data_IF_967423043141
#
_entry.id   IF_967423043141
#
_cell.length_a   1.000
_cell.length_b   1.000
_cell.length_c   1.000
_cell.angle_alpha   90.00
_cell.angle_beta   90.00
_cell.angle_gamma   90.00
#
_symmetry.space_group_name_H-M   'P 1'
#
loop_
_entity.id
_entity.type
_entity.pdbx_description
1 polymer ?
#
# COMPACT_ATOMS: atom_id res chain seq x y z
N UNK A 1 -0.33 -20.55 11.26
CA UNK A 1 -0.35 -19.29 12.00
C UNK A 1 -1.79 -19.15 11.18
N UNK A 2 -2.77 -18.86 12.08
CA UNK A 2 -4.04 -18.47 11.77
C UNK A 2 -4.18 -17.16 11.00
N UNK A 3 -5.19 -16.73 10.08
CA UNK A 3 -4.74 -15.59 9.58
C UNK A 3 -6.75 -15.40 9.44
N UNK A 4 -6.61 -14.09 8.84
CA UNK A 4 -7.90 -13.31 9.61
C UNK A 4 -7.84 -12.41 7.93
N UNK A 5 -9.00 -12.78 7.38
CA UNK A 5 -9.16 -11.65 5.82
C UNK A 5 -10.10 -10.69 6.80
N UNK A 6 -9.73 -9.57 6.11
CA UNK A 6 -10.14 -8.15 6.70
C UNK A 6 -10.39 -6.63 5.45
N UNK A 7 -11.96 -6.99 5.24
CA UNK A 7 -12.64 -6.36 3.86
C UNK A 7 -12.38 -5.22 4.77
N UNK A 8 -13.00 -3.76 4.16
CA UNK A 8 -13.23 -2.57 4.86
C UNK A 8 -13.98 -2.08 3.38
N UNK A 9 -14.81 -1.55 3.93
CA UNK A 9 -15.85 -1.31 2.81
C UNK A 9 -17.12 -0.23 3.10
N UNK A 10 -17.09 1.07 2.18
CA UNK A 10 -17.81 2.06 2.62
C UNK A 10 -19.02 2.42 0.85
N UNK A 11 -20.33 2.27 0.76
CA UNK A 11 -20.41 2.68 -0.12
C UNK A 11 -20.09 1.73 -0.93
N UNK A 12 -19.99 -0.10 -1.45
CA UNK A 12 -19.33 -0.95 -2.33
C UNK A 12 -20.66 -1.90 -2.85
N UNK A 13 -21.42 -1.75 -2.49
CA UNK A 13 -22.40 -2.55 -2.44
C UNK A 13 -22.47 -3.53 -4.38
N UNK A 14 -22.20 -2.81 -4.84
CA UNK A 14 -21.65 -3.45 -6.52
C UNK A 14 -20.55 -4.00 -6.52
N UNK A 15 -19.20 -4.15 -5.86
CA UNK A 15 -18.32 -4.81 -5.83
C UNK A 15 -17.57 -6.05 -4.84
N UNK A 16 -18.49 -5.17 -3.48
CA UNK A 16 -18.41 -6.48 -2.47
C UNK A 16 -18.37 -7.74 -2.75
N UNK A 17 -19.56 -8.57 -3.20
CA UNK A 17 -20.03 -9.77 -3.25
C UNK A 17 -18.76 -10.06 -4.02
N UNK A 18 -18.02 -9.92 -4.90
CA UNK A 18 -16.58 -10.22 -5.59
C UNK A 18 -15.31 -9.92 -4.95
N UNK A 19 -15.64 -9.27 -4.04
CA UNK A 19 -14.33 -9.44 -2.65
C UNK A 19 -14.53 -10.47 -2.19
N UNK A 20 -15.99 -11.12 -1.48
CA UNK A 20 -16.02 -11.67 -0.72
C UNK A 20 -15.91 -13.24 -1.38
N UNK A 21 -16.66 -13.43 -2.22
CA UNK A 21 -16.22 -14.41 -2.99
C UNK A 21 -14.54 -15.02 -3.00
N UNK A 22 -14.02 -13.63 -3.62
CA UNK A 22 -12.97 -14.45 -3.77
C UNK A 22 -12.19 -14.82 -2.21
N UNK A 23 -12.24 -14.46 -1.20
CA UNK A 23 -11.81 -14.87 -0.31
C UNK A 23 -12.31 -15.92 0.44
N UNK A 24 -14.01 -16.63 0.13
CA UNK A 24 -13.85 -18.11 0.37
C UNK A 24 -13.42 -18.97 -1.32
N UNK A 25 -13.06 -18.70 -1.94
CA UNK A 25 -12.45 -19.28 -3.19
C UNK A 25 -11.29 -19.52 -2.74
N UNK A 26 -10.59 -18.99 -1.88
CA UNK A 26 -8.93 -19.42 -1.39
C UNK A 26 -8.83 -21.51 -1.13
N UNK A 27 -7.69 -21.08 -1.72
CA UNK A 27 -7.00 -22.46 -1.68
C UNK A 27 -6.59 -22.79 0.02
N UNK A 28 -6.08 -21.83 0.50
CA UNK A 28 -6.21 -22.16 1.89
C UNK A 28 -7.05 -20.94 2.46
N UNK A 29 -8.21 -21.99 2.67
CA UNK A 29 -9.25 -20.73 4.20
C UNK A 29 -9.20 -19.83 5.12
N UNK A 30 -9.02 -19.21 5.20
CA UNK A 30 -8.91 -17.85 6.33
C UNK A 30 -9.91 -18.75 7.63
N UNK A 31 -8.96 -18.24 8.38
CA UNK A 31 -9.22 -18.53 9.53
C UNK A 31 -10.96 -17.69 10.67
N UNK A 32 -11.23 -16.65 9.28
CA UNK A 32 -11.94 -15.80 9.68
C UNK A 32 -12.00 -14.82 8.72
N UNK A 33 -13.15 -14.61 8.15
CA UNK A 33 -13.65 -13.41 7.79
C UNK A 33 -14.17 -12.03 8.18
N UNK A 34 -13.41 -11.08 8.73
CA UNK A 34 -13.96 -9.52 9.00
C UNK A 34 -13.96 -8.55 7.78
N UNK A 35 -15.31 -8.38 8.08
CA UNK A 35 -16.19 -7.45 7.43
C UNK A 35 -15.93 -5.91 8.08
N UNK A 36 -15.32 -4.28 7.69
CA UNK A 36 -15.61 -3.29 8.68
C UNK A 36 -16.30 -2.37 8.07
N UNK A 37 -17.63 -2.72 8.15
CA UNK A 37 -18.31 -1.12 7.66
C UNK A 37 -18.01 0.52 7.88
N UNK A 38 -17.40 1.02 7.18
CA UNK A 38 -17.70 2.43 7.63
C UNK A 38 -18.54 3.41 7.46
N UNK A 39 -19.64 3.25 8.01
CA UNK A 39 -21.00 3.44 8.01
C UNK A 39 -21.48 3.43 6.32
N UNK A 40 -22.02 2.58 5.89
CA UNK A 40 -22.39 2.56 4.43
C UNK A 40 -23.91 3.11 4.11
N UNK A 41 -24.54 3.64 3.54
CA UNK A 41 -25.63 4.01 3.39
C UNK A 41 -26.24 3.77 1.78
N UNK A 42 -25.50 2.83 1.08
CA UNK A 42 -26.02 2.43 -0.02
C UNK A 42 -26.53 0.83 0.43
N UNK A 43 -26.60 0.09 -0.75
CA UNK A 43 -27.15 -1.62 -0.41
C UNK A 43 -26.52 -2.13 0.03
N UNK A 44 -25.05 -1.97 0.92
CA UNK A 44 -24.15 -2.46 1.08
C UNK A 44 -24.66 -3.27 2.40
N UNK A 45 -25.21 -2.94 3.44
CA UNK A 45 -25.56 -3.47 4.40
C UNK A 45 -26.62 -4.68 4.29
N UNK A 46 -26.91 -4.33 3.36
CA UNK A 46 -27.97 -5.92 2.71
C UNK A 46 -27.46 -6.58 2.38
N UNK A 47 -26.58 -6.97 1.49
CA UNK A 47 -25.41 -7.47 0.34
C UNK A 47 -24.37 -8.05 1.93
N UNK A 48 -24.28 -7.37 3.02
CA UNK A 48 -23.42 -8.16 4.12
C UNK A 48 -24.16 -9.21 4.60
N UNK A 49 -25.79 -8.92 5.34
CA UNK A 49 -26.62 -9.53 5.62
C UNK A 49 -26.71 -10.85 5.09
N UNK A 50 -26.77 -10.80 3.78
CA UNK A 50 -26.98 -12.57 3.27
C UNK A 50 -25.74 -13.34 3.45
N UNK A 51 -24.84 -12.71 3.31
CA UNK A 51 -23.52 -13.66 3.86
C UNK A 51 -23.85 -14.10 5.35
N UNK A 52 -24.96 -13.68 6.12
CA UNK A 52 -25.19 -14.50 7.98
C UNK A 52 -23.66 -14.53 8.27
N UNK A 53 -23.41 -16.02 8.96
CA UNK A 53 -22.75 -16.45 10.17
C UNK A 53 -21.36 -17.00 8.71
N UNK A 54 -21.20 -16.81 7.39
CA UNK A 54 -19.95 -16.70 6.71
C UNK A 54 -19.12 -15.62 7.06
N UNK A 55 -19.23 -14.46 7.49
CA UNK A 55 -18.65 -13.20 7.99
C UNK A 55 -19.13 -12.85 9.32
N UNK A 56 -17.55 -12.00 9.95
CA UNK A 56 -18.20 -11.15 11.12
C UNK A 56 -18.46 -9.48 10.62
N UNK A 57 -19.60 -9.21 10.69
CA UNK A 57 -19.40 -7.64 10.33
C UNK A 57 -19.26 -6.83 11.80
N UNK A 58 -18.36 -5.90 11.75
CA UNK A 58 -18.34 -4.85 12.47
C UNK A 58 -18.42 -3.58 11.69
N UNK A 59 -19.68 -2.33 12.34
CA UNK A 59 -20.12 -1.40 11.72
C UNK A 59 -19.81 -0.24 12.62
N UNK A 60 -19.17 0.67 12.08
CA UNK A 60 -19.11 1.99 12.71
C UNK A 60 -19.80 3.47 12.05
N UNK A 61 -19.74 4.24 12.61
CA UNK A 61 -20.13 5.79 11.72
C UNK A 61 -18.62 6.09 11.19
N UNK A 62 -19.04 6.78 9.83
CA UNK A 62 -18.22 7.26 8.64
C UNK A 62 -16.93 7.89 9.37
N UNK A 63 -15.80 7.34 9.90
CA UNK A 63 -14.22 7.63 10.32
C UNK A 63 -13.32 7.62 9.19
N UNK A 64 -13.64 7.13 7.98
CA UNK A 64 -12.57 6.98 7.14
C UNK A 64 -11.86 6.15 6.80
N UNK A 65 -11.11 5.73 5.79
CA UNK A 65 -10.38 4.36 5.40
C UNK A 65 -9.64 4.07 6.43
N UNK A 66 -8.29 4.95 7.23
CA UNK A 66 -7.50 4.79 8.01
C UNK A 66 -8.29 4.17 9.35
N UNK A 67 -9.81 5.04 9.83
CA UNK A 67 -10.27 4.04 10.75
C UNK A 67 -10.79 2.79 11.20
N UNK A 68 -10.80 2.57 9.79
CA UNK A 68 -11.73 1.69 9.45
C UNK A 68 -11.01 0.36 9.16
N UNK A 69 -9.78 0.40 8.95
CA UNK A 69 -8.30 -0.50 8.96
C UNK A 69 -7.65 -0.79 9.91
N UNK A 70 -7.80 0.22 10.83
CA UNK A 70 -7.11 -0.14 12.72
C UNK A 70 -8.52 -0.63 13.18
N UNK A 71 -9.58 -0.33 12.94
CA UNK A 71 -10.81 -1.04 13.36
C UNK A 71 -10.51 -2.31 13.10
N UNK A 72 -10.15 -3.20 12.07
CA UNK A 72 -10.03 -4.24 11.52
C UNK A 72 -8.53 -5.11 11.74
N UNK A 73 -7.50 -3.93 12.55
CA UNK A 73 -6.75 -4.90 13.06
C UNK A 73 -7.09 -4.90 14.98
N UNK A 74 -7.42 -4.13 15.13
CA UNK A 74 -8.01 -4.17 16.48
C UNK A 74 -8.96 -5.13 16.85
N UNK A 75 -9.81 -5.50 16.09
CA UNK A 75 -10.91 -6.60 15.92
C UNK A 75 -10.39 -8.29 15.07
N UNK A 76 -9.43 -7.89 14.56
CA UNK A 76 -8.67 -9.42 14.27
C UNK A 76 -8.72 -10.58 15.14
N UNK A 77 -9.22 -11.67 15.20
CA UNK A 77 -8.84 -12.36 16.46
C UNK A 77 -7.71 -13.90 16.01
N UNK A 78 -6.64 -13.00 14.82
CA UNK A 78 -5.39 -14.13 14.43
C UNK A 78 -4.77 -13.36 14.31
N UNK A 79 -3.13 -14.14 14.66
CA UNK A 79 -1.85 -13.41 14.55
C UNK A 79 -1.68 -12.48 13.24
N UNK A 80 -2.39 -13.12 12.14
CA UNK A 80 -2.12 -12.45 10.99
C UNK A 80 -3.33 -11.92 10.40
N UNK A 81 -3.12 -10.71 9.38
CA UNK A 81 -4.39 -9.76 9.27
C UNK A 81 -3.88 -9.91 7.87
N UNK A 82 -4.69 -10.42 6.63
CA UNK A 82 -4.69 -10.04 4.84
C UNK A 82 -5.95 -9.43 4.60
N UNK A 83 -5.17 -7.95 4.34
CA UNK A 83 -6.49 -6.86 4.11
C UNK A 83 -6.49 -6.96 2.30
N UNK A 84 -7.74 -6.77 2.33
CA UNK A 84 -8.62 -6.87 0.92
C UNK A 84 -9.39 -5.81 0.79
N UNK A 85 -8.78 -4.60 -0.20
CA UNK A 85 -10.13 -3.30 -0.44
C UNK A 85 -11.30 -3.85 -1.09
N UNK A 86 -12.51 -3.19 -0.95
CA UNK A 86 -14.04 -4.22 -1.01
C UNK A 86 -14.28 -4.08 -2.75
N UNK A 87 -13.42 -3.23 -3.81
CA UNK A 87 -13.37 -3.38 -4.82
C UNK A 87 -12.65 -4.07 -5.44
N UNK A 88 -11.56 -4.60 -5.26
CA UNK A 88 -10.57 -6.05 -5.48
C UNK A 88 -11.28 -7.28 -5.39
N UNK A 89 -10.35 -8.24 -6.02
CA UNK A 89 -10.61 -9.46 -5.86
C UNK A 89 -9.12 -9.73 -5.52
N UNK A 90 -8.60 -11.51 -5.00
CA UNK A 90 -8.00 -12.04 -4.59
C UNK A 90 -7.96 -13.42 -5.64
N UNK A 91 -6.84 -13.80 -5.50
CA UNK A 91 -6.33 -14.90 -6.64
C UNK A 91 -5.90 -16.08 -5.51
N UNK A 92 -6.97 -17.26 -6.07
CA UNK A 92 -7.07 -18.56 -5.73
C UNK A 92 -5.40 -18.74 -4.30
N UNK A 93 -4.39 -18.67 -4.52
CA UNK A 93 -3.36 -19.05 -3.59
C UNK A 93 -2.05 -17.76 -3.23
N UNK A 94 -3.15 -16.83 -2.99
CA UNK A 94 -2.77 -15.34 -2.29
C UNK A 94 -2.76 -16.10 -0.87
N UNK A 95 -3.53 -16.71 0.25
CA UNK A 95 -2.87 -17.03 1.46
C UNK A 95 -2.10 -18.36 1.03
N UNK A 96 -2.62 -19.46 0.71
CA UNK A 96 -1.52 -20.86 0.63
C UNK A 96 0.21 -20.53 0.23
N UNK A 97 0.40 -19.21 -0.45
CA UNK A 97 1.79 -18.83 -0.87
C UNK A 97 2.22 -17.90 0.12
N UNK A 98 1.22 -16.61 0.92
CA UNK A 98 1.99 -15.82 1.49
C UNK A 98 1.99 -16.08 3.18
N UNK A 99 0.79 -16.55 3.30
CA UNK A 99 0.81 -17.69 4.92
C UNK A 99 2.13 -18.14 5.55
N UNK A 100 3.29 -19.20 4.68
CA UNK A 100 4.39 -20.12 4.84
C UNK A 100 5.25 -19.13 5.50
N UNK A 101 5.55 -17.61 4.63
CA UNK A 101 6.94 -17.14 4.42
C UNK A 101 6.75 -16.66 6.10
N UNK A 102 5.40 -16.50 7.12
CA UNK A 102 5.47 -15.89 8.63
C UNK A 102 5.57 -17.18 9.10
N UNK A 103 5.58 -18.33 8.89
CA UNK A 103 5.94 -19.40 9.40
C UNK A 103 7.29 -19.91 9.58
N UNK A 104 8.33 -19.17 8.69
CA UNK A 104 9.56 -19.27 8.56
C UNK A 104 10.74 -18.03 9.32
N UNK A 105 9.94 -17.49 9.54
CA UNK A 105 10.94 -16.43 10.78
C UNK A 105 9.59 -15.45 11.55
N UNK A 106 10.05 -15.03 12.44
CA UNK A 106 9.62 -14.40 13.33
C UNK A 106 9.47 -12.84 13.04
N UNK A 107 10.56 -12.34 12.48
CA UNK A 107 11.31 -11.18 11.92
C UNK A 107 10.04 -10.37 10.63
N UNK A 108 9.54 -11.82 10.15
CA UNK A 108 8.55 -11.22 9.03
C UNK A 108 7.37 -10.64 9.31
N UNK A 109 7.33 -8.80 9.59
CA UNK A 109 6.22 -8.19 9.70
C UNK A 109 5.34 -8.28 8.79
N UNK A 110 5.22 -7.84 7.29
CA UNK A 110 4.64 -7.76 5.90
C UNK A 110 5.01 -9.00 5.24
N UNK A 111 4.00 -9.63 4.19
CA UNK A 111 4.70 -10.01 3.30
C UNK A 111 3.75 -9.40 1.65
N UNK A 112 3.79 -9.39 0.63
CA UNK A 112 3.01 -8.72 -0.44
C UNK A 112 3.61 -9.32 -1.71
N UNK A 113 2.52 -9.18 -2.63
CA UNK A 113 3.22 -9.69 -4.08
C UNK A 113 2.42 -8.83 -5.44
N UNK A 114 2.74 -9.51 -6.44
CA UNK A 114 2.55 -9.01 -7.26
C UNK A 114 0.63 -8.94 -7.80
N UNK A 115 -0.17 -7.34 -8.30
CA UNK A 115 -1.13 -7.58 -8.85
C UNK A 115 -1.24 -7.66 -10.11
N UNK A 116 -2.21 -8.16 -10.78
CA UNK A 116 -3.20 -7.75 -12.29
C UNK A 116 -4.16 -6.81 -12.08
N UNK A 117 -4.23 -5.80 -12.99
CA UNK A 117 -4.85 -4.69 -13.01
C UNK A 117 -6.19 -5.06 -13.99
N UNK A 118 -7.02 -4.65 -13.63
CA UNK A 118 -8.75 -4.84 -14.22
C UNK A 118 -9.23 -3.53 -14.17
N UNK A 119 -10.18 -3.45 -15.48
CA UNK A 119 -11.01 -2.57 -15.15
C UNK A 119 -12.13 -2.38 -14.50
N UNK A 120 -13.60 -1.73 -14.50
CA UNK A 120 -14.58 -1.70 -13.87
C UNK A 120 -15.22 -2.76 -13.61
N UNK A 121 -15.34 -3.37 -15.35
CA UNK A 121 -16.01 -4.38 -15.30
C UNK A 121 -15.32 -5.85 -15.29
N UNK A 122 -14.15 -5.90 -14.74
CA UNK A 122 -13.42 -6.81 -14.49
C UNK A 122 -12.76 -7.64 -15.31
N UNK A 123 -12.35 -7.20 -16.54
CA UNK A 123 -11.48 -7.11 -17.88
C UNK A 123 -10.03 -7.08 -17.28
N UNK A 124 -9.43 -7.95 -17.53
CA UNK A 124 -8.22 -7.92 -17.22
C UNK A 124 -7.33 -6.72 -18.32
N UNK A 125 -6.64 -5.62 -18.00
CA UNK A 125 -5.96 -4.47 -18.53
C UNK A 125 -4.37 -5.36 -18.33
N UNK A 126 -4.13 -6.34 -19.52
CA UNK A 126 -2.85 -7.40 -19.93
C UNK A 126 -1.63 -6.44 -19.85
N UNK A 127 -1.64 -4.94 -20.92
CA UNK A 127 -0.01 -4.53 -21.29
C UNK A 127 0.61 -3.56 -19.53
N UNK A 128 -0.69 -2.59 -19.08
CA UNK A 128 -0.45 -2.49 -17.88
C UNK A 128 -0.28 -3.00 -16.63
N UNK A 129 -0.89 -4.61 -17.01
CA UNK A 129 -0.55 -5.67 -15.74
C UNK A 129 1.44 -5.76 -15.90
N UNK A 130 1.46 -6.36 -16.96
CA UNK A 130 2.75 -6.22 -17.21
C UNK A 130 3.86 -5.49 -17.18
N UNK A 131 4.02 -4.35 -17.25
CA UNK A 131 4.53 -2.93 -17.33
C UNK A 131 4.52 -3.08 -15.96
N UNK A 132 3.16 -3.54 -15.26
CA UNK A 132 3.10 -3.10 -13.90
C UNK A 132 4.36 -4.12 -12.92
N UNK A 133 4.15 -5.51 -13.37
CA UNK A 133 5.53 -6.50 -12.90
C UNK A 133 6.57 -6.41 -13.00
N UNK A 134 7.10 -5.83 -14.23
CA UNK A 134 8.23 -5.43 -14.41
C UNK A 134 9.08 -4.29 -13.95
N UNK A 135 7.95 -3.25 -13.30
CA UNK A 135 8.56 -2.28 -12.47
C UNK A 135 8.33 -2.22 -10.94
N UNK A 136 7.64 -3.32 -10.52
CA UNK A 136 7.57 -4.32 -9.15
C UNK A 136 8.88 -5.22 -8.87
N UNK A 137 8.97 -5.75 -9.88
CA UNK A 137 10.15 -6.79 -9.99
C UNK A 137 11.60 -5.97 -9.58
N UNK A 138 11.82 -4.60 -10.34
CA UNK A 138 13.05 -3.66 -10.22
C UNK A 138 13.22 -3.00 -9.25
N UNK A 139 11.52 -2.68 -8.63
CA UNK A 139 11.54 -2.25 -7.49
C UNK A 139 12.02 -2.73 -6.22
N UNK A 140 11.88 -4.37 -6.14
CA UNK A 140 11.99 -5.27 -5.13
C UNK A 140 13.63 -6.17 -5.41
N UNK A 141 14.19 -5.46 -6.40
CA UNK A 141 15.38 -6.52 -6.68
C UNK A 141 16.35 -6.11 -5.57
N UNK A 142 16.99 -7.06 -5.04
CA UNK A 142 17.47 -7.34 -3.59
C UNK A 142 16.67 -7.22 -2.54
N UNK A 143 15.66 -7.54 -2.59
CA UNK A 143 15.06 -7.09 -0.67
C UNK A 143 14.14 -6.30 -0.70
N UNK A 144 13.34 -6.08 0.20
CA UNK A 144 12.36 -4.38 0.58
C UNK A 144 13.08 -3.96 1.73
N UNK A 145 13.51 -2.92 1.61
CA UNK A 145 14.26 -1.54 2.43
C UNK A 145 13.53 -0.38 2.60
N UNK A 146 13.08 -0.06 4.14
CA UNK A 146 12.84 1.42 3.78
C UNK A 146 13.57 2.48 2.94
N UNK A 147 14.62 2.80 2.56
CA UNK A 147 15.08 3.51 1.63
C UNK A 147 14.54 3.42 0.20
N UNK A 148 14.69 1.82 -0.06
CA UNK A 148 14.24 0.95 -1.19
C UNK A 148 12.86 2.12 -1.33
N UNK A 149 11.69 1.79 -0.69
CA UNK A 149 10.12 2.17 -0.59
C UNK A 149 10.46 3.80 -0.16
N UNK A 150 11.34 4.62 -0.15
CA UNK A 150 11.22 6.07 0.43
C UNK A 150 11.72 6.54 -1.60
N UNK A 151 11.74 5.74 -2.19
CA UNK A 151 11.86 5.72 -3.42
C UNK A 151 10.71 5.59 -4.52
N UNK A 152 9.99 4.42 -3.99
CA UNK A 152 9.20 4.27 -5.08
C UNK A 152 8.35 3.32 -3.91
N UNK A 153 7.60 2.96 -3.75
CA UNK A 153 6.54 2.22 -2.83
C UNK A 153 5.45 1.52 -3.64
N UNK A 154 5.42 0.51 -3.87
CA UNK A 154 4.96 -0.65 -5.09
C UNK A 154 4.28 -1.80 -4.13
N UNK A 155 3.44 -0.96 -3.31
CA UNK A 155 2.24 -2.29 -2.58
C UNK A 155 1.18 -1.82 -2.44
N UNK A 156 0.09 -2.83 -2.71
CA UNK A 156 -1.12 -2.67 -2.88
C UNK A 156 -1.52 -3.54 -1.58
N UNK A 157 -2.94 -2.50 -0.66
CA UNK A 157 -3.26 -3.30 0.55
C UNK A 157 -4.05 -4.61 0.09
N UNK A 158 -4.57 -5.13 -1.09
CA UNK A 158 -5.31 -6.48 -1.44
C UNK A 158 -4.24 -7.12 -1.44
N UNK A 159 -2.74 -6.91 -2.16
CA UNK A 159 -1.67 -8.05 -2.16
C UNK A 159 -1.07 -8.33 -1.02
N UNK A 160 -1.48 -7.57 -0.03
CA UNK A 160 -0.68 -7.77 1.69
C UNK A 160 -1.42 -8.94 2.39
N UNK A 161 -0.47 -9.70 3.54
CA UNK A 161 -0.81 -10.09 4.59
C UNK A 161 0.49 -9.16 5.84
N UNK A 162 -0.04 -8.78 7.08
CA UNK A 162 0.98 -8.63 8.27
C UNK A 162 0.49 -9.40 9.33
N UNK A 163 1.63 -9.17 10.00
CA UNK A 163 1.69 -10.12 11.39
C UNK A 163 0.43 -8.29 12.00
N UNK A 164 -0.50 -8.56 13.01
CA UNK A 164 -1.59 -7.94 13.66
C UNK A 164 -0.15 -7.19 14.73
N UNK A 165 0.36 -8.05 15.45
CA UNK A 165 1.54 -7.25 16.28
C UNK A 165 2.68 -6.41 15.88
N UNK A 166 3.09 -6.32 14.58
CA UNK A 166 3.86 -5.87 13.51
C UNK A 166 2.98 -4.35 13.43
N UNK A 167 1.89 -4.57 12.88
CA UNK A 167 0.89 -3.02 12.56
C UNK A 167 0.82 -2.10 13.96
N UNK A 168 0.52 -3.66 15.14
CA UNK A 168 0.26 -2.50 16.46
C UNK A 168 1.84 -1.68 16.86
N UNK A 169 2.82 -2.15 16.76
CA UNK A 169 4.36 -1.69 17.26
C UNK A 169 4.73 -0.37 16.50
N UNK A 170 4.27 -0.37 15.29
CA UNK A 170 4.33 0.91 14.45
C UNK A 170 3.66 1.62 14.19
N UNK A 171 2.28 1.24 15.31
CA UNK A 171 1.49 2.46 15.66
C UNK A 171 0.35 2.71 14.89
N UNK A 172 0.08 1.41 13.71
CA UNK A 172 -0.79 1.73 12.64
C UNK A 172 -1.13 2.61 11.51
N UNK A 173 -2.46 2.67 11.38
CA UNK A 173 -2.81 3.83 10.21
C UNK A 173 -2.79 5.29 10.75
N UNK A 174 -2.41 6.18 9.99
CA UNK A 174 -2.79 7.85 10.62
C UNK A 174 -3.85 8.06 9.96
N UNK A 175 -4.60 8.67 10.58
CA UNK A 175 -5.98 9.26 10.07
C UNK A 175 -5.42 10.55 9.26
N UNK A 176 -4.38 11.14 9.54
CA UNK A 176 -3.91 12.57 9.08
C UNK A 176 -3.60 12.36 7.66
N UNK A 177 -3.57 11.65 7.19
CA UNK A 177 -2.30 11.17 6.12
C UNK A 177 -3.42 10.10 5.33
N UNK A 178 -3.41 11.22 3.85
CA UNK A 178 -4.08 10.55 2.19
C UNK A 178 -3.54 9.35 1.94
N UNK A 179 -2.00 9.11 2.00
CA UNK A 179 -1.60 7.76 1.59
C UNK A 179 -1.28 7.02 2.85
N UNK A 180 -2.20 6.94 4.01
CA UNK A 180 -2.08 6.11 5.31
C UNK A 180 -1.38 4.71 5.09
N UNK A 181 -1.53 3.69 3.79
CA UNK A 181 -0.71 2.58 3.62
C UNK A 181 0.52 2.75 3.85
N UNK A 182 0.78 3.45 2.85
CA UNK A 182 2.53 3.74 2.46
C UNK A 182 3.03 4.11 3.03
N UNK A 183 2.67 5.33 4.52
CA UNK A 183 3.28 5.62 5.50
C UNK A 183 3.50 4.61 6.80
N UNK A 184 2.53 3.14 6.78
CA UNK A 184 2.60 2.33 7.50
C UNK A 184 3.46 1.13 6.69
N UNK A 185 3.59 1.03 5.70
CA UNK A 185 4.63 0.02 4.86
C UNK A 185 5.81 0.54 5.41
N UNK A 186 6.69 2.07 5.12
CA UNK A 186 7.96 2.71 5.81
C UNK A 186 7.79 2.46 6.83
N UNK A 187 7.15 2.93 7.68
CA UNK A 187 7.42 2.47 9.06
C UNK A 187 7.62 1.08 9.64
N UNK A 188 7.19 -0.27 8.91
CA UNK A 188 6.99 -1.56 8.94
C UNK A 188 8.41 -1.67 8.44
N UNK A 189 9.05 -1.32 7.42
CA UNK A 189 10.11 -0.98 7.32
C UNK A 189 11.91 -0.85 7.74
N UNK A 190 11.28 -0.08 9.08
CA UNK A 190 12.69 0.31 9.63
C UNK A 190 12.45 -0.77 10.89
N UNK A 191 11.53 -1.35 10.96
CA UNK A 191 11.66 -1.93 12.47
C UNK A 191 11.32 -3.77 12.30
N UNK A 192 10.54 -4.24 11.36
CA UNK A 192 10.47 -5.43 10.55
C UNK A 192 10.84 -5.55 9.31
N UNK A 193 11.15 -7.31 8.88
CA UNK A 193 11.26 -7.51 7.90
C UNK A 193 10.21 -8.01 6.73
N UNK A 194 10.36 -7.18 5.55
CA UNK A 194 9.14 -7.13 4.44
C UNK A 194 9.80 -7.77 3.50
N UNK A 195 8.92 -9.17 2.63
CA UNK A 195 9.12 -10.12 2.16
C UNK A 195 8.32 -9.82 0.63
N UNK A 196 8.95 -9.61 -0.12
CA UNK A 196 7.92 -9.21 -1.51
C UNK A 196 7.87 -10.77 -2.55
N UNK A 197 6.79 -11.46 -2.74
CA UNK A 197 6.82 -12.85 -2.97
C UNK A 197 6.80 -12.53 -4.63
N UNK A 198 7.67 -12.94 -5.04
CA UNK A 198 8.32 -13.31 -6.48
C UNK A 198 7.08 -14.40 -7.00
N UNK A 199 6.81 -13.90 -8.56
CA UNK A 199 5.76 -15.10 -9.33
C UNK A 199 4.41 -14.51 -9.66
N UNK A 200 3.71 -15.67 -9.73
CA UNK A 200 2.07 -14.91 -10.23
C UNK A 200 1.72 -13.70 -9.71
N UNK A 201 0.84 -13.27 -10.23
CA UNK A 201 0.29 -12.05 -8.72
C UNK A 201 -1.04 -12.47 -8.06
N UNK A 202 -0.90 -12.09 -6.57
CA UNK A 202 -2.05 -12.64 -5.89
C UNK A 202 -3.43 -11.78 -5.75
N UNK A 203 -3.23 -10.74 -6.56
CA UNK A 203 -4.94 -10.06 -6.32
C UNK A 203 -4.75 -9.19 -7.77
N UNK A 204 -6.50 -9.13 -8.06
CA UNK A 204 -6.48 -8.09 -8.82
C UNK A 204 -6.97 -7.01 -8.53
N UNK A 205 -6.35 -5.64 -9.25
CA UNK A 205 -6.13 -4.22 -8.69
C UNK A 205 -7.23 -3.69 -9.67
N UNK A 206 -8.72 -3.48 -8.97
CA UNK A 206 -9.55 -2.78 -9.84
C UNK A 206 -9.56 -1.36 -10.39
N UNK A 207 -9.18 -0.98 -11.53
CA UNK A 207 -9.49 0.71 -11.84
C UNK A 207 -10.94 1.13 -12.20
N UNK A 208 -11.65 2.13 -11.04
CA UNK A 208 -12.86 2.45 -11.56
C UNK A 208 -12.44 4.14 -11.03
N UNK A 209 -13.56 4.92 -11.44
CA UNK A 209 -14.07 5.96 -11.47
C UNK A 209 -13.76 6.63 -9.51
N UNK A 210 -14.28 5.75 -9.34
CA UNK A 210 -14.65 6.09 -7.75
C UNK A 210 -13.24 5.91 -6.82
N UNK A 211 -11.83 5.85 -7.50
CA UNK A 211 -10.48 5.75 -7.00
C UNK A 211 -9.82 7.30 -6.85
N UNK A 212 -9.44 7.16 -5.86
CA UNK A 212 -8.39 8.24 -5.92
C UNK A 212 -7.99 9.44 -6.79
N UNK A 213 -8.09 10.17 -6.81
CA UNK A 213 -7.55 10.77 -7.74
C UNK A 213 -5.87 11.31 -8.04
N UNK A 214 -5.52 11.54 -8.76
CA UNK A 214 -3.92 12.12 -9.41
C UNK A 214 -3.46 13.23 -8.07
N UNK A 215 -4.44 14.28 -8.16
CA UNK A 215 -4.00 14.86 -6.74
C UNK A 215 -4.23 14.42 -5.51
N UNK A 216 -5.14 13.74 -5.46
CA UNK A 216 -4.85 13.22 -3.71
C UNK A 216 -3.32 12.52 -3.58
N UNK A 217 -3.49 11.24 -4.88
CA UNK A 217 -2.10 10.60 -4.74
C UNK A 217 -0.97 11.49 -4.73
N UNK A 218 -0.98 12.41 -5.43
CA UNK A 218 0.08 13.44 -5.41
C UNK A 218 0.68 13.85 -3.81
N UNK A 219 -0.47 14.31 -3.42
CA UNK A 219 -0.42 15.37 -1.97
C UNK A 219 -0.38 13.94 -0.90
N UNK A 220 -0.67 13.12 -1.17
CA UNK A 220 -0.75 11.76 0.03
C UNK A 220 1.11 11.64 -0.02
N UNK A 221 1.35 11.40 -0.91
CA UNK A 221 3.03 11.30 -1.52
C UNK A 221 4.16 12.30 -0.63
N UNK A 222 3.43 13.57 -1.12
CA UNK A 222 4.01 14.47 -0.51
C UNK A 222 3.87 14.64 1.55
N UNK A 223 2.38 14.38 1.95
CA UNK A 223 2.68 14.57 3.31
C UNK A 223 3.45 13.61 4.09
N UNK A 224 3.22 12.33 3.08
CA UNK A 224 4.47 10.81 4.14
C UNK A 224 5.62 11.26 3.43
N UNK A 225 6.35 11.27 2.67
CA UNK A 225 7.56 12.04 2.18
C UNK A 225 8.47 13.28 3.32
N UNK A 226 7.21 14.23 3.49
CA UNK A 226 7.73 15.34 4.60
C UNK A 226 7.78 14.77 5.94
N UNK A 227 6.64 14.26 6.65
CA UNK A 227 6.51 13.25 7.80
C UNK A 227 7.61 12.39 7.74
N UNK A 228 8.34 11.41 6.70
CA UNK A 228 9.56 10.88 7.11
C UNK A 228 10.89 11.37 6.91
N UNK A 229 10.84 12.67 6.06
CA UNK A 229 11.99 13.71 6.25
C UNK A 229 12.00 14.10 7.96
N UNK A 230 10.81 14.45 8.96
CA UNK A 230 11.38 15.02 10.18
C UNK A 230 11.40 13.18 10.89
N UNK A 231 10.99 12.44 10.94
CA UNK A 231 11.70 11.27 11.52
C UNK A 231 13.32 10.41 11.05
N UNK A 232 13.70 11.11 9.86
CA UNK A 232 14.57 10.83 9.96
C UNK A 232 15.25 12.16 10.57
N UNK A 233 15.46 13.63 10.75
CA UNK A 233 15.95 14.36 11.21
C UNK A 233 16.31 13.72 12.86
N UNK A 234 15.19 13.30 13.62
CA UNK A 234 14.99 12.78 15.12
C UNK A 234 15.68 11.32 15.12
N UNK A 235 15.51 10.54 14.25
CA UNK A 235 16.13 9.04 14.43
C UNK A 235 17.70 8.63 13.74
N UNK A 236 18.49 8.86 14.21
CA UNK A 236 19.89 8.59 13.47
C UNK A 236 19.94 7.34 13.15
N UNK A 237 19.69 6.44 13.71
CA UNK A 237 19.89 4.50 13.37
C UNK A 237 18.90 4.10 12.34
N UNK A 238 18.44 5.08 11.70
CA UNK A 238 17.95 4.39 10.45
C UNK A 238 18.68 4.17 9.40
N UNK A 239 18.82 2.94 8.36
CA UNK A 239 19.35 2.04 7.86
C UNK A 239 19.50 2.67 6.43
N UNK A 240 20.73 3.32 5.83
CA UNK A 240 20.79 4.47 4.66
C UNK A 240 20.13 5.34 4.78
N UNK A 241 19.67 6.00 5.89
CA UNK A 241 19.28 7.35 6.33
C UNK A 241 19.68 8.52 5.49
N UNK A 242 20.86 8.90 4.42
CA UNK A 242 21.26 9.34 3.68
C UNK A 242 20.36 8.92 2.60
N UNK A 243 20.15 7.53 1.67
CA UNK A 243 19.71 7.44 0.59
C UNK A 243 18.19 7.45 0.47
N UNK A 244 17.53 7.09 2.38
CA UNK A 244 16.52 7.51 2.23
C UNK A 244 15.99 8.85 2.11
N UNK A 245 16.87 9.44 2.71
CA UNK A 245 16.35 11.41 2.45
C UNK A 245 16.38 11.74 1.61
N UNK A 246 17.50 11.63 0.12
CA UNK A 246 17.70 11.91 -0.77
C UNK A 246 16.33 11.06 -1.65
N UNK A 247 15.90 9.83 -1.28
CA UNK A 247 14.92 9.57 -2.45
C UNK A 247 13.43 10.16 -2.10
N UNK A 248 13.01 10.68 -1.01
CA UNK A 248 11.96 11.31 -0.17
C UNK A 248 12.42 12.78 -0.72
N UNK A 249 13.45 13.25 -1.14
CA UNK A 249 13.74 14.97 -1.84
C UNK A 249 13.17 14.47 -2.83
N UNK A 250 13.94 13.79 -3.36
CA UNK A 250 13.44 13.00 -5.07
C UNK A 250 11.81 13.48 -5.42
N UNK A 251 11.01 12.21 -4.51
CA UNK A 251 9.46 11.90 -4.80
C UNK A 251 9.09 13.40 -4.13
N UNK A 252 10.06 14.43 -3.45
CA UNK A 252 8.94 15.81 -3.06
C UNK A 252 9.48 16.50 -4.42
N UNK A 253 10.57 16.53 -5.13
CA UNK A 253 10.47 17.20 -6.05
C UNK A 253 9.87 17.00 -7.42
N UNK A 254 9.40 15.15 -7.55
CA UNK A 254 8.58 14.78 -8.76
C UNK A 254 7.10 15.29 -8.19
N UNK A 255 6.43 15.23 -7.20
CA UNK A 255 5.51 15.53 -6.85
C UNK A 255 4.55 16.82 -6.85
N UNK A 256 6.00 17.99 -6.55
CA UNK A 256 5.65 19.55 -7.10
C UNK A 256 5.64 19.57 -8.30
N UNK A 257 6.46 18.80 -9.12
CA UNK A 257 6.73 19.33 -10.49
C UNK A 257 5.17 18.36 -11.19
N UNK A 258 4.36 17.69 -10.69
CA UNK A 258 2.83 17.09 -11.12
C UNK A 258 2.05 18.72 -10.42
N UNK A 259 2.54 18.88 -9.50
CA UNK A 259 1.02 19.69 -9.05
C UNK A 259 1.55 21.27 -9.54
N UNK A 260 2.58 21.58 -10.65
CA UNK A 260 2.95 22.29 -11.19
C UNK A 260 3.97 23.49 -10.41
N UNK A 261 4.01 23.40 -8.93
CA UNK A 261 4.78 24.23 -8.33
C UNK A 261 6.09 24.13 -8.49
N UNK A 262 7.10 24.53 -9.64
CA UNK A 262 8.17 24.77 -9.80
C UNK A 262 9.03 24.95 -8.69
N UNK A 263 9.03 26.16 -8.55
CA UNK A 263 9.62 26.95 -7.27
C UNK A 263 10.34 25.65 -5.88
N UNK A 264 8.98 24.90 -5.82
CA UNK A 264 9.14 23.53 -4.54
C UNK A 264 9.76 22.54 -5.65
N UNK A 265 9.49 22.08 -6.69
CA UNK A 265 10.14 20.75 -6.87
C UNK A 265 11.63 21.19 -7.13
N UNK A 266 11.94 22.42 -7.57
CA UNK A 266 13.28 23.07 -7.74
C UNK A 266 14.25 22.52 -6.55
N UNK A 267 13.46 23.52 -5.46
CA UNK A 267 14.00 23.25 -4.14
C UNK A 267 14.46 21.72 -3.61
N UNK A 268 13.79 20.59 -3.74
CA UNK A 268 13.89 19.52 -3.54
C UNK A 268 14.96 19.00 -4.10
N UNK A 269 14.74 18.95 -5.93
CA UNK A 269 15.70 18.80 -6.66
C UNK A 269 17.18 19.03 -6.01
N UNK A 270 17.25 20.22 -5.34
CA UNK A 270 18.55 20.86 -5.49
C UNK A 270 18.94 19.99 -3.88
N UNK A 271 18.16 20.13 -2.91
CA UNK A 271 18.33 18.69 -1.84
C UNK A 271 18.52 17.55 -2.25
N UNK A 272 18.07 16.85 -3.20
CA UNK A 272 18.59 15.54 -3.60
C UNK A 272 20.05 15.59 -4.33
N UNK A 273 20.28 16.35 -5.14
CA UNK A 273 21.81 16.84 -5.77
C UNK A 273 23.01 16.90 -4.98
N UNK A 274 22.46 17.28 -3.83
CA UNK A 274 23.75 17.68 -2.68
C UNK A 274 24.02 16.77 -1.98
N UNK A 275 23.03 15.50 -1.49
CA UNK A 275 23.76 14.25 -1.03
C UNK A 275 23.56 13.22 -2.24
N UNK A 276 23.50 13.40 -3.49
CA UNK A 276 23.87 12.80 -4.39
C UNK A 276 23.88 13.30 -5.63
N UNK A 277 25.25 13.69 -6.28
CA UNK A 277 25.44 15.02 -7.54
C UNK A 277 25.27 13.70 -8.59
N UNK A 278 25.18 12.62 -8.33
CA UNK A 278 25.28 11.89 -9.45
C UNK A 278 24.01 11.51 -10.44
N UNK A 279 22.79 11.88 -9.79
CA UNK A 279 21.89 11.83 -9.76
C UNK A 279 21.41 12.57 -11.60
N UNK A 280 22.09 13.60 -11.54
CA UNK A 280 21.87 14.27 -13.01
C UNK A 280 22.09 13.43 -14.13
N UNK A 281 22.80 12.30 -14.03
CA UNK A 281 23.35 11.78 -15.77
C UNK A 281 22.77 10.00 -15.27
N UNK A 282 21.18 10.20 -14.29
CA UNK A 282 20.70 8.71 -13.94
C UNK A 282 19.18 8.73 -15.31
N UNK A 283 19.10 7.43 -15.68
CA UNK A 283 17.83 7.22 -16.85
C UNK A 283 16.36 7.80 -15.84
N UNK A 284 16.44 7.55 -14.91
CA UNK A 284 15.02 7.73 -14.10
C UNK A 284 15.14 9.25 -13.20
N UNK A 285 15.85 9.75 -12.95
CA UNK A 285 15.80 11.11 -13.60
C UNK A 285 15.01 12.14 -14.30
N UNK A 286 13.68 12.49 -14.15
CA UNK A 286 13.22 13.19 -15.35
C UNK A 286 14.10 13.96 -16.03
N UNK A 287 14.76 14.30 -17.52
CA UNK A 287 14.87 15.44 -17.94
C UNK A 287 14.73 17.01 -17.55
N UNK A 288 13.46 16.59 -17.28
CA UNK A 288 12.62 18.09 -17.44
C UNK A 288 13.08 18.75 -16.03
N UNK A 289 13.18 17.94 -15.01
CA UNK A 289 13.18 18.50 -13.23
C UNK A 289 14.58 19.05 -13.77
N UNK A 290 15.93 18.34 -14.08
CA UNK A 290 16.89 18.93 -14.07
C UNK A 290 17.08 20.34 -15.11
N UNK A 291 16.31 19.99 -16.08
CA UNK A 291 15.86 21.38 -17.36
C UNK A 291 15.02 22.26 -16.42
N UNK A 292 14.50 21.90 -15.49
CA UNK A 292 14.08 23.16 -14.49
C UNK A 292 14.88 23.91 -13.74
N UNK A 293 16.06 23.50 -13.77
CA UNK A 293 17.23 23.94 -12.52
C UNK A 293 17.77 25.33 -13.83
N UNK A 294 18.30 25.14 -15.14
CA UNK A 294 19.03 25.60 -15.95
C UNK A 294 18.18 27.05 -16.76
N UNK A 295 16.36 26.84 -16.04
CA UNK A 295 15.68 28.08 -16.20
C UNK A 295 15.52 29.06 -15.38
N UNK A 296 15.93 30.43 -15.82
CA UNK A 296 15.69 31.36 -14.80
C UNK A 296 14.88 32.24 -14.19
#
# INVERSE_FOLDING_TARGET
MKVTAAITTYNRAAFLPGALESVFAQTRIPDEVLVVDDGSDDDTPEVLASYGDRIRVVRQENSGRSAARNRAVEEARSGLLSFLDSDDVWLPDKLERQVPVFERSDRVGMVHGHVDLIDAEGERLAEESERHHELFSAAHRGGVTYAGYAFDCRCFSSALTARVDALRDVGLYDPALLLDDYDVYLRLALDWEIEFLEGPPVALYRHHEGQMTTYELTMGQIQTAEKHLRLLAERSDVPDRELARRNFELMLARSWAVLGEQGKSRRHLLRALRLDPKLIGRPWVPRRLVASLVKR
#
